data_IF_837888339272
#
_entry.id   IF_837888339272
#
_cell.length_a   1.000
_cell.length_b   1.000
_cell.length_c   1.000
_cell.angle_alpha   90.00
_cell.angle_beta   90.00
_cell.angle_gamma   90.00
#
_symmetry.space_group_name_H-M   'P 1'
#
loop_
_entity.id
_entity.type
_entity.pdbx_description
1 polymer ?
#
# COMPACT_ATOMS: atom_id res chain seq x y z
N UNK A 1 21.00 2.42 -8.83
CA UNK A 1 20.79 0.92 -10.05
C UNK A 1 19.46 0.63 -10.38
N UNK A 2 18.72 1.38 -11.06
CA UNK A 2 17.14 0.11 -10.67
C UNK A 2 17.81 -0.61 -12.32
N UNK A 3 18.02 -2.04 -11.51
CA UNK A 3 18.30 -3.42 -11.77
C UNK A 3 16.99 -3.17 -13.37
N UNK A 4 17.65 -3.22 -14.76
CA UNK A 4 16.35 -3.72 -15.45
C UNK A 4 15.28 -4.51 -14.89
N UNK A 5 13.81 -4.06 -14.48
CA UNK A 5 13.13 -4.99 -14.48
C UNK A 5 12.53 -5.95 -15.48
N UNK A 6 13.43 -6.65 -15.99
CA UNK A 6 13.32 -7.70 -16.79
C UNK A 6 13.36 -8.41 -16.61
N UNK A 7 11.48 -9.27 -17.15
CA UNK A 7 11.41 -10.52 -16.86
C UNK A 7 10.02 -10.30 -15.79
N UNK A 8 8.98 -9.29 -15.71
CA UNK A 8 7.48 -10.51 -15.34
C UNK A 8 7.46 -11.39 -16.01
N UNK A 9 7.67 -12.47 -16.29
CA UNK A 9 6.85 -13.73 -16.78
C UNK A 9 5.30 -13.06 -17.37
N UNK A 10 5.22 -12.86 -18.33
CA UNK A 10 4.03 -12.16 -19.20
C UNK A 10 3.58 -14.05 -19.41
N UNK A 11 3.30 -14.91 -18.90
CA UNK A 11 2.51 -16.48 -18.65
C UNK A 11 1.10 -15.70 -19.00
N UNK A 12 0.98 -16.51 -20.75
CA UNK A 12 -0.14 -16.33 -21.41
C UNK A 12 -1.08 -17.80 -20.89
N UNK A 13 -1.79 -16.83 -20.28
CA UNK A 13 -3.22 -17.55 -20.26
C UNK A 13 -4.26 -16.64 -21.27
N UNK A 14 -4.68 -17.46 -21.93
CA UNK A 14 -6.16 -16.86 -22.78
C UNK A 14 -6.56 -16.04 -21.97
N UNK A 15 -6.68 -15.16 -22.34
CA UNK A 15 -7.89 -14.12 -21.05
C UNK A 15 -9.29 -13.77 -21.41
N UNK A 16 -9.89 -15.13 -22.37
CA UNK A 16 -10.85 -15.29 -22.97
C UNK A 16 -11.27 -16.42 -22.13
N UNK A 17 -12.43 -15.62 -21.42
CA UNK A 17 -13.34 -16.83 -20.59
C UNK A 17 -13.33 -16.96 -19.02
N UNK A 18 -12.55 -16.16 -18.24
CA UNK A 18 -12.94 -15.86 -16.98
C UNK A 18 -13.84 -15.26 -16.99
N UNK A 19 -15.01 -15.79 -16.29
CA UNK A 19 -15.85 -14.66 -15.63
C UNK A 19 -16.18 -14.38 -14.49
N UNK A 20 -16.96 -13.50 -13.65
CA UNK A 20 -17.12 -12.81 -12.38
C UNK A 20 -17.30 -13.95 -11.20
N UNK A 21 -18.41 -14.75 -11.91
CA UNK A 21 -18.60 -15.67 -11.45
C UNK A 21 -17.90 -16.76 -11.10
N UNK A 22 -16.77 -17.52 -11.46
CA UNK A 22 -15.49 -18.20 -11.37
C UNK A 22 -14.76 -17.58 -10.27
N UNK A 23 -14.54 -16.85 -10.29
CA UNK A 23 -13.39 -15.97 -9.35
C UNK A 23 -14.06 -16.21 -8.01
N UNK A 24 -15.70 -16.40 -7.70
CA UNK A 24 -16.11 -15.77 -6.30
C UNK A 24 -16.79 -17.30 -6.23
N UNK A 25 -16.72 -18.44 -7.18
CA UNK A 25 -17.01 -19.35 -7.13
C UNK A 25 -17.16 -20.37 -5.85
N UNK A 26 -15.71 -19.82 -4.89
CA UNK A 26 -15.39 -20.98 -3.54
C UNK A 26 -15.68 -20.04 -2.62
N UNK A 27 -16.16 -19.04 -2.79
CA UNK A 27 -16.53 -17.88 -1.34
C UNK A 27 -18.36 -18.34 -1.01
N UNK A 28 -17.94 -18.69 0.24
CA UNK A 28 -19.24 -18.88 1.04
C UNK A 28 -19.87 -17.72 1.61
N UNK A 29 -21.19 -17.79 1.45
CA UNK A 29 -22.41 -16.69 1.90
C UNK A 29 -22.78 -17.08 3.41
N UNK A 30 -22.81 -16.82 4.65
CA UNK A 30 -22.66 -17.38 5.64
C UNK A 30 -23.93 -16.22 6.38
N UNK A 31 -23.12 -14.93 6.36
CA UNK A 31 -24.11 -13.93 6.84
C UNK A 31 -24.32 -12.89 5.99
N UNK A 32 -25.26 -12.07 6.33
CA UNK A 32 -25.38 -10.93 5.90
C UNK A 32 -24.34 -9.89 6.05
N UNK A 33 -23.58 -9.18 5.03
CA UNK A 33 -22.76 -8.31 5.20
C UNK A 33 -22.74 -6.80 5.24
N UNK A 34 -24.08 -6.70 5.77
CA UNK A 34 -24.86 -5.31 6.67
C UNK A 34 -25.27 -5.25 7.65
N UNK A 35 -25.63 -6.54 8.29
CA UNK A 35 -26.12 -6.34 9.86
C UNK A 35 -25.21 -8.02 10.14
N UNK A 36 -24.73 -8.37 9.78
CA UNK A 36 -24.07 -9.75 10.33
C UNK A 36 -25.15 -11.24 10.18
N UNK A 37 -26.37 -10.87 10.43
CA UNK A 37 -27.75 -11.95 10.31
C UNK A 37 -26.97 -13.07 9.69
N UNK A 38 -27.77 -14.25 9.95
CA UNK A 38 -27.45 -15.32 9.67
C UNK A 38 -28.84 -15.71 8.33
N UNK A 39 -29.90 -14.86 9.03
CA UNK A 39 -31.29 -15.28 8.07
C UNK A 39 -31.27 -14.53 6.90
N UNK A 40 -30.71 -15.02 6.08
CA UNK A 40 -31.05 -15.29 4.58
C UNK A 40 -31.43 -16.20 3.60
N UNK A 41 -32.17 -15.61 2.53
CA UNK A 41 -32.54 -17.02 1.56
C UNK A 41 -32.28 -16.19 0.08
N UNK A 42 -32.15 -17.37 -0.58
CA UNK A 42 -32.43 -16.89 -1.72
C UNK A 42 -33.00 -16.43 -3.04
N UNK A 43 -32.63 -14.73 -3.40
CA UNK A 43 -33.53 -14.19 -3.72
C UNK A 43 -33.11 -13.61 -5.71
N UNK A 44 -33.24 -15.10 -6.32
CA UNK A 44 -33.20 -14.80 -7.80
C UNK A 44 -31.39 -14.78 -7.68
N UNK A 45 -31.48 -14.40 -9.67
CA UNK A 45 -30.04 -14.10 -9.61
C UNK A 45 -29.63 -12.82 -10.50
N UNK A 46 -28.51 -12.50 -10.74
CA UNK A 46 -28.25 -11.03 -11.43
C UNK A 46 -26.91 -11.42 -12.25
N UNK A 47 -26.93 -11.55 -13.77
CA UNK A 47 -25.64 -11.70 -14.32
C UNK A 47 -25.29 -13.31 -14.26
N UNK A 48 -26.14 -13.84 -13.95
CA UNK A 48 -25.35 -15.41 -13.12
C UNK A 48 -25.35 -15.76 -12.28
N UNK A 49 -25.47 -14.62 -11.50
CA UNK A 49 -24.67 -14.60 -9.81
C UNK A 49 -25.85 -14.82 -8.77
N UNK A 50 -25.65 -15.62 -7.97
CA UNK A 50 -27.02 -15.95 -7.45
C UNK A 50 -27.22 -14.57 -5.80
N UNK A 51 -28.34 -13.95 -5.79
CA UNK A 51 -28.71 -12.96 -5.01
C UNK A 51 -29.28 -13.64 -3.78
N UNK A 52 -28.85 -13.05 -2.47
CA UNK A 52 -29.54 -13.17 -1.22
C UNK A 52 -30.04 -12.14 -0.67
N UNK A 53 -31.79 -12.68 0.05
CA UNK A 53 -31.77 -11.06 0.61
C UNK A 53 -32.38 -11.58 2.58
N UNK A 54 -31.14 -10.23 2.91
CA UNK A 54 -31.60 -11.03 4.53
C UNK A 54 -32.70 -10.77 5.31
N UNK A 55 -33.51 -11.79 5.97
CA UNK A 55 -34.67 -11.36 6.43
C UNK A 55 -35.16 -10.36 7.45
N UNK A 56 -33.69 -10.05 8.10
CA UNK A 56 -33.75 -9.32 9.07
C UNK A 56 -33.41 -7.87 8.66
N UNK A 57 -32.84 -7.24 8.05
CA UNK A 57 -32.32 -5.99 7.61
C UNK A 57 -33.32 -5.82 6.27
N UNK A 58 -33.56 -6.59 5.75
CA UNK A 58 -34.28 -6.69 4.08
C UNK A 58 -33.44 -6.49 3.03
N UNK A 59 -31.80 -5.99 3.26
CA UNK A 59 -31.12 -5.76 2.10
C UNK A 59 -30.73 -7.23 0.75
N UNK A 60 -30.50 -6.54 -0.18
CA UNK A 60 -29.69 -7.70 -1.01
C UNK A 60 -28.65 -7.60 -1.26
N UNK A 61 -27.96 -9.05 -0.88
CA UNK A 61 -26.44 -9.24 -1.44
C UNK A 61 -26.01 -10.66 -2.11
N UNK A 62 -24.82 -10.18 -2.61
CA UNK A 62 -24.41 -11.76 -3.22
C UNK A 62 -23.15 -12.30 -3.08
N UNK A 63 -22.36 -13.30 -3.70
CA UNK A 63 -20.87 -13.98 -3.15
C UNK A 63 -20.13 -12.85 -3.60
N UNK A 64 -20.41 -11.46 -4.41
CA UNK A 64 -19.60 -10.40 -5.05
C UNK A 64 -19.89 -9.35 -3.80
N UNK A 65 -20.81 -9.20 -2.77
CA UNK A 65 -20.67 -8.11 -1.93
C UNK A 65 -19.86 -8.07 -0.95
N UNK A 66 -18.92 -6.70 -1.00
CA UNK A 66 -18.16 -5.99 0.03
C UNK A 66 -16.91 -7.26 -1.11
N UNK A 67 -16.59 -7.21 -2.09
CA UNK A 67 -15.56 -7.62 -2.95
C UNK A 67 -14.61 -6.76 -3.75
N UNK A 68 -13.38 -7.02 -4.26
CA UNK A 68 -12.66 -5.87 -5.07
C UNK A 68 -13.90 -5.20 -6.31
N UNK A 69 -14.30 -6.28 -6.89
CA UNK A 69 -15.04 -6.08 -8.11
C UNK A 69 -16.59 -5.82 -7.80
N UNK A 70 -17.18 -5.46 -6.27
CA UNK A 70 -18.07 -4.88 -6.13
C UNK A 70 -18.78 -3.58 -6.18
N UNK A 71 -20.11 -3.72 -7.53
CA UNK A 71 -20.35 -2.02 -8.44
C UNK A 71 -19.68 -2.21 -9.69
N UNK A 72 -18.48 -2.80 -9.77
CA UNK A 72 -18.12 -3.14 -11.18
C UNK A 72 -18.98 -3.26 -12.33
N UNK A 73 -19.01 -2.55 -13.32
CA UNK A 73 -20.10 -2.74 -14.75
C UNK A 73 -19.04 -3.94 -15.42
N UNK A 74 -17.60 -3.25 -15.34
CA UNK A 74 -16.78 -3.68 -16.30
C UNK A 74 -16.57 -5.47 -15.71
N UNK A 75 -15.96 -5.88 -16.82
CA UNK A 75 -16.06 -8.13 -16.85
C UNK A 75 -14.79 -7.71 -16.21
N UNK A 76 -13.95 -9.12 -15.95
CA UNK A 76 -13.06 -9.49 -15.31
C UNK A 76 -11.74 -9.50 -15.79
N UNK A 77 -11.91 -9.54 -17.15
CA UNK A 77 -10.98 -9.52 -18.03
C UNK A 77 -10.16 -8.05 -17.98
N UNK A 78 -10.98 -7.06 -18.22
CA UNK A 78 -10.58 -5.64 -17.95
C UNK A 78 -9.86 -5.30 -16.92
N UNK A 79 -10.28 -5.69 -15.25
CA UNK A 79 -9.49 -5.88 -14.32
C UNK A 79 -8.30 -6.85 -14.26
N UNK A 80 -8.62 -7.58 -14.67
CA UNK A 80 -6.94 -8.81 -14.87
C UNK A 80 -5.94 -7.81 -15.64
N UNK A 81 -6.14 -6.99 -16.84
CA UNK A 81 -5.40 -6.01 -17.43
C UNK A 81 -5.26 -4.98 -16.67
N UNK A 82 -5.78 -4.45 -15.56
CA UNK A 82 -5.74 -3.07 -15.03
C UNK A 82 -5.02 -3.32 -13.69
N UNK A 83 -4.39 -4.83 -13.43
CA UNK A 83 -3.48 -6.09 -12.44
C UNK A 83 -2.17 -5.65 -13.08
N UNK A 84 -2.64 -6.25 -14.88
CA UNK A 84 -1.10 -6.28 -15.11
C UNK A 84 -0.28 -4.80 -15.19
N UNK A 85 -1.04 -4.03 -16.00
CA UNK A 85 -0.75 -2.27 -15.88
C UNK A 85 -0.05 -1.69 -14.41
N UNK A 86 -1.00 -2.37 -13.75
CA UNK A 86 -0.34 -1.89 -12.16
C UNK A 86 0.68 -2.71 -11.48
N UNK A 87 1.04 -3.90 -12.32
CA UNK A 87 2.51 -4.57 -11.80
C UNK A 87 3.04 -3.90 -12.31
N UNK A 88 3.06 -3.69 -13.96
CA UNK A 88 4.20 -2.89 -14.92
C UNK A 88 4.58 -1.42 -14.59
N UNK A 89 3.74 -1.07 -13.55
CA UNK A 89 3.88 0.61 -12.93
C UNK A 89 3.61 1.25 -13.87
N UNK A 90 2.46 1.44 -14.43
CA UNK A 90 1.80 2.16 -15.46
C UNK A 90 1.16 3.37 -15.29
N UNK A 91 1.06 4.54 -15.47
CA UNK A 91 0.32 5.45 -14.85
C UNK A 91 -1.13 5.42 -15.01
N UNK A 92 -1.99 6.04 -14.59
CA UNK A 92 -3.21 6.36 -14.15
C UNK A 92 -4.03 6.68 -15.86
N UNK A 93 -3.01 7.83 -16.14
CA UNK A 93 -3.94 7.72 -18.04
C UNK A 93 -3.51 6.98 -18.62
N UNK A 94 -2.04 6.27 -18.53
CA UNK A 94 -2.29 5.22 -19.58
C UNK A 94 -2.96 4.11 -19.05
N UNK A 95 -3.58 3.41 -18.08
CA UNK A 95 -4.47 3.00 -17.95
C UNK A 95 -5.86 2.76 -18.57
N UNK A 96 -6.17 4.13 -18.36
CA UNK A 96 -7.09 4.84 -18.96
C UNK A 96 -7.44 4.69 -20.16
N UNK A 97 -6.15 5.25 -20.67
CA UNK A 97 -6.97 4.95 -22.54
C UNK A 97 -6.76 3.70 -23.25
N UNK A 98 -5.74 2.62 -22.27
CA UNK A 98 -5.16 1.13 -22.78
C UNK A 98 -6.67 0.61 -22.86
N UNK A 99 -7.48 1.16 -21.53
CA UNK A 99 -8.61 -0.12 -20.92
C UNK A 99 -10.27 0.51 -21.38
N UNK A 100 -10.14 1.53 -22.23
CA UNK A 100 -11.13 2.44 -22.52
C UNK A 100 -12.06 2.71 -21.45
N UNK A 101 -11.28 3.19 -20.08
CA UNK A 101 -11.90 3.53 -19.11
C UNK A 101 -11.78 4.90 -18.51
N UNK A 102 -12.57 5.79 -18.13
CA UNK A 102 -12.61 6.86 -17.46
C UNK A 102 -11.28 7.12 -16.13
N UNK A 103 -10.69 8.02 -16.63
CA UNK A 103 -9.57 8.08 -15.03
C UNK A 103 -10.07 8.24 -13.92
N UNK A 104 -11.00 8.69 -13.68
CA UNK A 104 -11.55 8.30 -12.00
C UNK A 104 -12.11 6.76 -12.02
N UNK A 105 -12.60 5.99 -12.65
CA UNK A 105 -12.97 4.73 -12.48
C UNK A 105 -11.29 4.08 -12.66
N UNK A 106 -9.98 4.28 -13.24
CA UNK A 106 -8.89 3.90 -13.12
C UNK A 106 -8.63 4.13 -11.61
N UNK A 107 -8.41 5.52 -11.25
CA UNK A 107 -8.49 5.81 -9.80
C UNK A 107 -8.99 5.21 -8.71
N UNK A 108 -10.10 5.20 -8.86
CA UNK A 108 -10.42 4.13 -7.38
C UNK A 108 -10.21 2.60 -7.88
N UNK A 109 -9.99 2.04 -8.87
CA UNK A 109 -9.54 0.87 -8.97
C UNK A 109 -8.25 0.42 -8.72
N UNK A 110 -7.39 1.71 -8.86
CA UNK A 110 -6.05 1.63 -8.11
C UNK A 110 -6.12 1.51 -6.49
N UNK A 111 -6.91 2.53 -6.40
CA UNK A 111 -6.73 2.36 -4.86
C UNK A 111 -8.00 1.11 -4.00
N UNK A 112 -8.74 0.46 -4.78
CA UNK A 112 -9.43 -0.63 -4.21
C UNK A 112 -8.50 -2.04 -3.87
N UNK A 113 -7.28 -2.09 -5.37
CA UNK A 113 -6.50 -2.70 -5.40
C UNK A 113 -5.34 -2.52 -4.12
N UNK A 114 -4.92 -1.21 -3.92
CA UNK A 114 -3.82 -0.51 -3.16
C UNK A 114 -4.76 -1.33 -2.02
N UNK A 115 -5.81 -1.20 -1.72
CA UNK A 115 -6.46 -1.31 -0.13
C UNK A 115 -6.51 -2.50 0.24
N UNK A 116 -6.77 -3.52 -0.63
CA UNK A 116 -6.53 -4.86 -0.59
C UNK A 116 -5.35 -5.70 -0.09
N UNK A 117 -4.37 -4.49 -0.71
CA UNK A 117 -2.86 -5.34 -0.04
C UNK A 117 -2.66 -4.71 1.37
N UNK A 118 -3.24 -3.59 1.56
CA UNK A 118 -3.09 -2.89 3.37
C UNK A 118 -3.65 -4.34 4.43
N UNK A 119 -4.39 -5.01 4.29
CA UNK A 119 -5.26 -5.98 5.25
C UNK A 119 -3.74 -7.35 5.56
N UNK A 120 -3.68 -7.84 4.68
CA UNK A 120 -2.75 -9.03 4.87
C UNK A 120 -1.29 -9.53 5.46
N UNK A 121 -1.03 -7.78 5.61
CA UNK A 121 0.54 -7.40 6.08
C UNK A 121 0.60 -7.41 7.52
N UNK A 122 -0.75 -7.11 8.59
CA UNK A 122 -0.76 -6.76 9.52
C UNK A 122 -0.86 -7.75 10.73
N UNK A 123 -0.15 -9.05 10.21
CA UNK A 123 -0.20 -9.66 10.85
C UNK A 123 1.67 -9.26 11.62
N UNK A 124 1.26 -8.76 13.23
CA UNK A 124 2.50 -8.42 13.71
C UNK A 124 3.66 -9.54 14.05
N UNK A 125 4.51 -9.07 12.89
CA UNK A 125 5.68 -10.04 12.98
C UNK A 125 6.86 -9.12 12.83
N UNK A 126 7.25 -9.43 14.40
CA UNK A 126 8.50 -8.71 14.77
C UNK A 126 9.68 -9.03 13.92
N UNK A 127 10.58 -8.30 13.36
CA UNK A 127 11.92 -8.26 11.72
C UNK A 127 12.79 -8.75 13.07
N UNK A 128 13.35 -9.97 12.44
CA UNK A 128 14.21 -10.90 13.20
C UNK A 128 15.88 -11.20 12.41
N UNK A 129 16.77 -11.48 13.34
CA UNK A 129 18.34 -11.69 12.74
C UNK A 129 18.70 -10.18 11.94
N UNK A 130 19.08 -10.28 11.51
CA UNK A 130 20.17 -9.05 10.37
C UNK A 130 18.90 -8.38 9.88
N UNK A 131 19.16 -6.74 10.63
CA UNK A 131 17.67 -5.89 10.05
C UNK A 131 18.88 -4.89 9.45
N UNK A 132 18.44 -4.73 7.76
CA UNK A 132 18.34 -3.50 7.42
C UNK A 132 17.83 -2.51 7.82
N UNK A 133 17.71 -0.78 8.15
CA UNK A 133 17.16 0.19 8.06
C UNK A 133 17.49 1.56 7.44
N UNK A 134 16.75 1.67 6.77
CA UNK A 134 16.87 3.08 5.82
C UNK A 134 15.80 4.30 6.02
N UNK A 135 16.16 5.32 5.51
CA UNK A 135 15.10 6.50 5.97
C UNK A 135 14.85 7.01 4.14
N UNK A 136 14.02 7.81 4.05
CA UNK A 136 13.54 8.46 2.78
C UNK A 136 12.94 9.48 2.82
N UNK A 137 12.51 10.44 2.42
CA UNK A 137 11.52 12.00 2.35
C UNK A 137 11.13 11.77 1.20
N UNK A 138 10.09 12.26 1.40
CA UNK A 138 8.91 12.89 0.43
C UNK A 138 8.07 13.68 0.77
N UNK A 139 7.91 15.33 -0.10
CA UNK A 139 7.27 15.98 -0.17
C UNK A 139 5.58 15.77 0.29
N UNK A 140 5.17 16.81 1.26
CA UNK A 140 3.79 16.48 1.64
C UNK A 140 2.62 17.14 0.31
N UNK A 141 2.10 15.89 0.02
CA UNK A 141 0.98 16.42 -1.85
C UNK A 141 -0.10 16.19 -1.34
N UNK A 142 -1.15 17.57 -1.28
CA UNK A 142 -2.16 17.30 -0.99
C UNK A 142 -3.20 17.04 -2.53
N UNK A 143 -2.74 16.47 -3.46
CA UNK A 143 -4.11 16.24 -5.04
C UNK A 143 -4.98 15.72 -4.30
N UNK A 144 -5.87 16.33 -4.77
CA UNK A 144 -7.55 15.85 -4.93
C UNK A 144 -7.84 16.18 -3.11
N UNK A 145 -7.04 17.38 -2.72
CA UNK A 145 -8.02 17.99 -1.20
C UNK A 145 -8.46 19.02 -1.97
N UNK A 146 -9.75 19.50 -1.60
CA UNK A 146 -10.37 20.57 -1.87
C UNK A 146 -10.58 21.47 -1.22
N UNK A 147 -10.73 21.13 0.19
CA UNK A 147 -10.44 21.78 1.63
C UNK A 147 -8.98 21.83 2.51
N UNK A 148 -7.80 22.59 1.43
CA UNK A 148 -6.70 22.92 2.00
C UNK A 148 -7.14 24.17 3.18
N UNK A 149 -6.83 23.89 4.22
CA UNK A 149 -7.08 24.88 5.65
C UNK A 149 -5.65 25.42 5.31
N UNK A 150 -5.06 25.99 4.05
CA UNK A 150 -3.83 27.04 4.40
C UNK A 150 -3.85 27.88 5.39
N UNK A 151 -2.84 28.36 5.66
CA UNK A 151 -2.54 29.24 7.13
C UNK A 151 -2.59 30.60 6.06
N UNK A 152 -3.45 30.71 5.33
CA UNK A 152 -3.60 32.01 4.21
C UNK A 152 -4.19 33.19 5.15
N UNK A 153 -5.12 32.94 5.90
CA UNK A 153 -5.35 33.75 7.23
C UNK A 153 -3.81 34.70 7.61
N UNK A 154 -2.86 33.78 7.60
CA UNK A 154 -1.32 34.73 8.49
C UNK A 154 -0.86 35.29 7.45
N UNK A 155 -1.00 34.75 5.98
CA UNK A 155 -0.20 34.77 5.08
C UNK A 155 -0.55 36.18 4.11
N UNK A 156 -1.93 36.46 4.58
CA UNK A 156 -2.70 37.51 3.58
C UNK A 156 -2.57 38.71 4.09
N UNK A 157 -1.76 39.40 5.12
CA UNK A 157 -1.51 40.66 5.92
C UNK A 157 -0.17 41.21 5.20
N UNK A 158 0.60 40.34 4.48
CA UNK A 158 1.54 41.42 3.44
C UNK A 158 1.68 41.09 2.51
N UNK A 159 1.60 42.55 1.53
CA UNK A 159 1.75 42.37 -0.09
C UNK A 159 2.82 42.06 -0.64
N UNK A 160 3.76 41.51 -0.25
CA UNK A 160 5.13 41.57 -0.93
C UNK A 160 5.86 39.78 -1.04
N UNK A 161 5.05 38.76 -1.23
CA UNK A 161 5.09 37.83 -0.73
C UNK A 161 4.67 36.58 -2.12
N UNK A 162 5.91 36.16 -2.53
CA UNK A 162 5.59 35.53 -4.05
C UNK A 162 4.49 33.76 -3.51
N UNK A 163 4.06 33.66 -4.23
CA UNK A 163 2.80 32.21 -4.20
C UNK A 163 3.87 30.90 -3.55
N UNK A 164 4.66 30.86 -3.96
CA UNK A 164 6.05 29.98 -2.67
C UNK A 164 5.85 30.43 -1.29
N UNK A 165 5.68 31.35 -0.90
CA UNK A 165 5.93 31.87 0.28
C UNK A 165 4.70 31.86 0.89
N UNK A 166 3.21 31.80 0.27
CA UNK A 166 2.38 32.33 0.79
C UNK A 166 1.69 30.86 1.20
N UNK A 167 2.32 29.92 0.62
CA UNK A 167 1.88 28.52 0.94
C UNK A 167 2.86 27.33 2.08
N UNK A 168 3.89 28.15 2.58
CA UNK A 168 4.93 27.70 3.06
C UNK A 168 5.88 26.05 2.35
N UNK A 169 6.83 26.05 2.86
CA UNK A 169 7.62 24.98 2.27
C UNK A 169 6.78 23.80 2.57
N UNK A 170 6.74 23.14 1.27
CA UNK A 170 5.65 21.58 2.49
C UNK A 170 6.41 20.80 2.88
N UNK A 171 5.74 20.20 4.29
CA UNK A 171 6.37 19.60 5.33
C UNK A 171 7.25 18.29 4.25
N UNK A 172 8.53 17.92 4.88
CA UNK A 172 8.74 16.68 4.38
C UNK A 172 8.21 15.08 5.18
N UNK A 173 7.96 14.56 4.94
CA UNK A 173 7.69 13.18 5.46
C UNK A 173 8.40 12.33 5.26
N UNK A 174 8.85 11.80 6.46
CA UNK A 174 9.60 10.74 6.66
C UNK A 174 9.64 9.29 6.69
N UNK A 175 9.96 8.36 6.19
CA UNK A 175 9.84 7.50 5.72
C UNK A 175 11.08 6.19 5.83
N UNK A 176 10.64 5.48 7.04
CA UNK A 176 11.30 4.87 7.74
C UNK A 176 10.83 3.39 6.88
N UNK A 177 11.85 2.54 6.39
CA UNK A 177 11.92 1.16 6.15
C UNK A 177 12.68 0.11 6.27
N UNK A 178 12.31 -1.02 6.25
CA UNK A 178 13.65 -1.77 7.33
C UNK A 178 12.90 -3.20 6.66
N UNK A 179 13.93 -4.34 7.01
CA UNK A 179 13.93 -5.46 6.09
C UNK A 179 14.56 -6.37 7.09
N UNK A 180 13.99 -7.82 7.70
CA UNK A 180 14.71 -8.73 8.16
C UNK A 180 15.58 -9.83 7.39
N UNK A 181 15.93 -11.09 7.97
CA UNK A 181 16.63 -12.30 7.51
C UNK A 181 15.53 -13.26 7.48
N UNK A 182 13.85 -12.96 7.43
CA UNK A 182 13.30 -13.61 7.34
C UNK A 182 12.63 -12.96 6.14
N UNK A 183 13.26 -12.14 5.58
CA UNK A 183 12.42 -11.62 3.95
C UNK A 183 10.96 -10.71 5.04
N UNK A 184 11.03 -10.46 5.71
CA UNK A 184 9.67 -9.76 6.45
C UNK A 184 10.14 -8.39 6.13
N UNK A 185 9.68 -7.80 5.51
CA UNK A 185 9.86 -6.07 5.16
C UNK A 185 8.48 -4.70 5.57
N UNK A 186 8.57 -3.88 6.29
CA UNK A 186 8.11 -3.13 6.05
C UNK A 186 8.57 -1.55 5.85
N UNK A 187 7.38 -0.47 5.61
CA UNK A 187 7.72 0.63 4.58
C UNK A 187 6.69 1.82 5.48
N UNK A 188 7.27 2.85 6.05
CA UNK A 188 5.46 3.16 6.72
C UNK A 188 6.20 4.82 6.87
N UNK A 189 5.49 5.60 6.95
CA UNK A 189 5.24 7.27 7.58
C UNK A 189 5.54 7.04 8.76
N UNK A 190 6.73 7.90 9.39
CA UNK A 190 6.75 8.19 10.76
C UNK A 190 6.81 9.31 11.07
N UNK A 191 7.10 10.02 10.94
CA UNK A 191 7.15 11.75 11.39
C UNK A 191 7.01 12.77 9.94
N UNK A 192 7.42 13.65 10.42
CA UNK A 192 6.13 15.41 9.76
C UNK A 192 8.08 16.42 10.58
N UNK A 193 8.53 16.57 9.10
CA UNK A 193 9.72 17.42 9.17
C UNK A 193 11.25 16.79 9.99
N UNK A 194 10.57 17.09 11.58
CA UNK A 194 11.70 16.81 12.70
C UNK A 194 11.08 15.04 13.32
N UNK A 195 12.81 14.43 13.13
CA UNK A 195 12.41 13.25 13.98
C UNK A 195 11.94 13.31 15.58
N UNK A 196 10.49 12.67 16.03
CA UNK A 196 9.99 12.32 17.16
C UNK A 196 10.92 11.00 17.84
N UNK A 197 11.26 10.82 18.52
CA UNK A 197 12.09 9.65 19.23
C UNK A 197 10.67 9.14 19.66
N UNK A 198 9.50 9.31 20.07
CA UNK A 198 8.59 8.47 20.26
C UNK A 198 7.68 8.02 19.95
N UNK A 199 7.38 8.66 18.19
CA UNK A 199 6.40 8.50 17.64
C UNK A 199 7.48 7.35 16.39
N UNK A 200 9.29 7.57 16.57
CA UNK A 200 10.48 6.27 16.10
C UNK A 200 9.68 4.97 17.07
N UNK A 201 9.69 4.76 18.14
CA UNK A 201 9.69 3.92 18.60
C UNK A 201 8.70 3.03 18.68
N UNK A 202 7.55 4.21 19.08
CA UNK A 202 6.20 3.51 18.83
C UNK A 202 5.71 2.73 17.60
N UNK A 203 6.46 3.88 16.20
CA UNK A 203 6.15 2.99 15.20
C UNK A 203 6.81 2.12 14.77
N UNK A 204 8.23 2.62 14.84
CA UNK A 204 9.17 1.46 14.11
C UNK A 204 10.06 0.46 14.72
N UNK A 205 10.44 1.03 16.31
CA UNK A 205 11.30 0.17 17.44
C UNK A 205 10.55 -0.94 18.24
N UNK A 206 9.30 -0.92 18.20
CA UNK A 206 8.51 -1.90 18.41
C UNK A 206 8.29 -3.60 17.80
N UNK A 207 8.22 -3.08 16.67
CA UNK A 207 8.39 -4.07 15.39
C UNK A 207 9.83 -4.32 15.03
N UNK A 208 10.70 -4.25 15.94
CA UNK A 208 12.04 -4.97 15.93
C UNK A 208 12.71 -5.81 17.14
N UNK A 209 13.41 -7.00 16.29
CA UNK A 209 13.03 -8.13 17.80
C UNK A 209 14.30 -7.32 18.42
N UNK A 210 14.20 -7.80 19.91
CA UNK A 210 15.46 -7.81 20.77
C UNK A 210 16.96 -7.70 20.37
N UNK A 211 16.56 -8.72 19.96
CA UNK A 211 17.80 -9.85 19.63
C UNK A 211 18.64 -10.07 18.38
N UNK A 212 18.06 -8.96 17.63
CA UNK A 212 18.54 -8.59 16.48
C UNK A 212 19.29 -7.87 16.48
N UNK A 213 20.18 -7.77 15.00
CA UNK A 213 21.37 -6.93 14.73
C UNK A 213 20.90 -5.57 13.89
N UNK A 214 21.11 -4.28 13.85
CA UNK A 214 20.62 -3.48 13.40
C UNK A 214 21.60 -3.04 12.57
N UNK A 215 21.94 -2.81 11.17
CA UNK A 215 22.49 -2.41 10.01
C UNK A 215 21.92 -1.39 9.15
N UNK A 216 22.38 0.25 9.62
CA UNK A 216 21.67 1.17 9.26
C UNK A 216 22.09 1.75 7.86
N UNK A 217 21.19 2.60 7.32
CA UNK A 217 22.03 3.12 6.11
C UNK A 217 21.58 4.76 5.88
N UNK A 218 23.26 5.50 5.73
CA UNK A 218 22.52 6.93 5.15
C UNK A 218 22.16 7.94 6.19
N UNK A 219 21.19 7.47 7.13
CA UNK A 219 20.62 8.73 8.42
C UNK A 219 21.83 8.27 9.90
N UNK A 220 22.24 9.66 10.20
CA UNK A 220 22.80 9.75 11.38
C UNK A 220 21.98 9.32 12.52
N UNK A 221 20.88 9.36 12.89
CA UNK A 221 20.31 9.28 13.60
C UNK A 221 19.88 7.96 13.69
N UNK A 222 19.60 7.19 12.82
CA UNK A 222 19.26 5.25 12.28
C UNK A 222 20.78 4.80 12.76
N UNK A 223 22.18 5.33 12.42
CA UNK A 223 23.36 4.61 12.42
C UNK A 223 23.67 5.03 14.19
N UNK A 224 22.95 6.05 15.18
CA UNK A 224 23.44 6.17 16.69
C UNK A 224 22.66 5.30 17.43
N UNK A 225 21.43 5.35 16.82
CA UNK A 225 19.97 3.69 17.20
C UNK A 225 20.81 2.56 16.95
N UNK A 226 21.36 1.98 15.88
CA UNK A 226 22.25 0.87 15.76
C UNK A 226 23.07 0.70 16.83
N UNK A 227 23.99 1.36 17.07
CA UNK A 227 24.61 1.49 17.69
C UNK A 227 24.56 0.72 19.01
N UNK A 228 23.62 1.74 19.53
CA UNK A 228 23.15 1.75 20.99
C UNK A 228 22.37 0.66 20.95
N UNK A 229 21.32 -0.15 20.18
CA UNK A 229 20.36 -1.68 20.09
C UNK A 229 21.99 -2.41 19.96
N UNK A 230 22.76 -2.21 19.00
CA UNK A 230 24.20 -3.43 19.18
C UNK A 230 24.73 -3.21 20.19
N UNK A 231 25.68 -2.05 20.85
CA UNK A 231 25.83 -2.36 21.70
C UNK A 231 25.84 -3.39 23.10
N UNK A 232 24.22 -3.11 23.34
CA UNK A 232 23.50 -4.12 24.33
C UNK A 232 23.64 -5.39 24.10
N UNK A 233 24.07 -5.71 22.90
CA UNK A 233 24.31 -7.01 22.21
C UNK A 233 25.89 -7.61 22.19
N UNK A 234 26.27 -7.66 23.60
CA UNK A 234 28.08 -8.25 23.43
C UNK A 234 27.88 -9.37 22.88
N UNK A 235 27.10 -10.23 22.01
CA UNK A 235 27.18 -11.80 21.59
C UNK A 235 27.33 -12.20 20.33
N UNK A 236 26.99 -10.82 19.31
CA UNK A 236 27.52 -11.12 17.94
C UNK A 236 28.86 -10.39 17.64
N UNK A 237 30.15 -11.66 17.35
CA UNK A 237 30.99 -11.35 17.19
C UNK A 237 31.35 -9.93 15.98
N UNK A 238 32.88 -9.36 16.35
CA UNK A 238 33.50 -8.29 15.94
C UNK A 238 33.69 -8.82 14.79
N UNK A 239 33.61 -10.18 14.25
CA UNK A 239 34.07 -11.03 12.97
C UNK A 239 32.81 -11.01 11.79
N UNK A 240 31.40 -11.12 12.12
CA UNK A 240 30.37 -11.25 11.14
C UNK A 240 30.07 -9.40 11.05
N UNK A 241 30.72 -8.54 10.84
CA UNK A 241 30.05 -7.40 10.72
C UNK A 241 31.24 -6.92 9.18
N UNK A 242 31.37 -7.75 8.71
CA UNK A 242 32.41 -7.68 7.44
C UNK A 242 31.60 -8.86 6.48
N UNK A 243 30.51 -9.47 6.62
CA UNK A 243 29.70 -10.74 6.23
C UNK A 243 28.73 -10.83 5.74
N UNK A 244 27.92 -10.09 6.23
CA UNK A 244 26.20 -9.93 6.14
C UNK A 244 26.37 -8.70 4.80
N UNK A 245 25.67 -9.99 3.61
CA UNK A 245 25.66 -9.31 2.49
C UNK A 245 24.66 -7.89 2.88
N UNK A 246 25.03 -6.71 1.88
CA UNK A 246 24.43 -5.31 1.34
C UNK A 246 22.78 -6.12 1.08
N UNK A 247 22.15 -5.59 1.75
CA UNK A 247 20.35 -5.45 1.25
C UNK A 247 20.27 -4.35 0.17
N UNK A 248 20.08 -4.59 -0.70
CA UNK A 248 20.35 -3.47 -2.17
C UNK A 248 18.67 -2.86 -1.56
N UNK A 249 18.11 -3.38 -1.28
CA UNK A 249 16.23 -3.14 -1.36
C UNK A 249 16.33 -1.75 -0.39
N UNK A 250 16.69 -1.86 0.88
CA UNK A 250 17.02 -1.16 1.88
C UNK A 250 17.67 0.52 1.68
N UNK A 251 19.48 -0.74 1.17
CA UNK A 251 20.93 0.71 0.67
C UNK A 251 20.13 1.63 0.05
N UNK A 252 19.13 1.11 -1.08
CA UNK A 252 18.63 2.07 -2.08
C UNK A 252 17.32 1.82 -2.16
N UNK A 253 16.74 1.99 -0.80
CA UNK A 253 15.43 2.40 -0.50
C UNK A 253 15.32 4.03 -1.29
N UNK A 254 15.91 5.01 -0.77
CA UNK A 254 15.33 6.24 -1.48
C UNK A 254 15.65 6.43 -3.13
N UNK A 255 16.46 6.26 -3.62
CA UNK A 255 16.19 5.95 -5.22
C UNK A 255 15.00 4.97 -5.62
N UNK A 256 14.92 3.89 -4.94
CA UNK A 256 14.26 3.09 -5.37
C UNK A 256 12.96 3.46 -5.85
N UNK A 257 12.25 4.48 -4.04
CA UNK A 257 10.88 4.30 -3.76
C UNK A 257 10.86 6.04 -4.84
N UNK A 258 11.78 6.76 -5.01
CA UNK A 258 11.52 7.86 -5.65
C UNK A 258 10.80 7.67 -7.32
N UNK A 259 11.63 6.47 -7.89
CA UNK A 259 11.31 6.14 -9.17
C UNK A 259 10.01 5.35 -8.98
N UNK A 260 9.81 4.91 -8.02
CA UNK A 260 8.53 4.07 -8.18
C UNK A 260 7.43 5.50 -8.10
N UNK A 261 7.72 5.77 -7.06
CA UNK A 261 6.39 7.29 -7.13
C UNK A 261 6.49 8.32 -8.25
N UNK A 262 7.57 8.34 -9.31
CA UNK A 262 7.44 9.48 -9.85
C UNK A 262 6.41 8.57 -10.76
N UNK A 263 6.61 7.50 -11.33
CA UNK A 263 5.99 6.33 -12.20
C UNK A 263 4.04 6.92 -12.16
N UNK A 264 3.87 7.68 -10.83
CA UNK A 264 2.67 7.67 -10.49
C UNK A 264 2.05 9.20 -10.59
N UNK A 265 3.39 9.96 -11.03
CA UNK A 265 2.82 11.61 -11.71
C UNK A 265 2.54 12.26 -10.02
N UNK A 266 2.83 11.91 -9.25
CA UNK A 266 2.59 12.68 -7.67
C UNK A 266 1.22 11.70 -7.06
N UNK A 267 1.70 11.22 -6.12
CA UNK A 267 0.65 10.52 -4.72
C UNK A 267 0.25 11.51 -3.66
N UNK A 268 -0.91 11.37 -3.86
CA UNK A 268 -1.09 12.62 -2.28
C UNK A 268 -1.11 11.39 -1.28
N UNK A 269 -0.43 12.10 0.36
CA UNK A 269 -0.33 11.78 1.83
C UNK A 269 -0.84 10.95 2.12
N UNK A 270 -2.45 11.13 2.15
CA UNK A 270 -3.23 10.43 2.18
C UNK A 270 -3.19 8.46 2.22
N UNK A 271 -3.03 8.63 0.67
CA UNK A 271 -2.57 7.76 0.63
C UNK A 271 -1.39 6.90 0.11
N UNK A 272 -0.33 7.58 0.89
CA UNK A 272 0.99 7.18 0.52
C UNK A 272 1.32 5.89 1.18
N UNK A 273 1.15 5.45 2.16
CA UNK A 273 1.07 4.24 3.37
C UNK A 273 0.88 2.80 2.21
N UNK A 274 -0.73 2.93 1.31
CA UNK A 274 -1.15 2.27 0.58
C UNK A 274 -0.20 1.74 -0.95
N UNK A 275 0.65 3.49 -1.12
CA UNK A 275 1.84 2.95 -1.89
C UNK A 275 2.57 2.38 -1.49
N UNK A 276 3.38 2.74 -0.19
CA UNK A 276 4.59 1.94 0.23
C UNK A 276 4.33 0.19 0.61
N UNK A 277 3.13 -0.04 1.16
CA UNK A 277 3.06 -1.37 0.80
C UNK A 277 2.62 -2.09 -0.30
N UNK A 278 2.63 -1.20 -1.36
CA UNK A 278 3.05 -1.81 -2.99
C UNK A 278 4.52 -1.84 -3.01
N UNK A 279 5.33 -0.60 -2.76
CA UNK A 279 6.66 -0.76 -2.66
C UNK A 279 7.05 -2.18 -1.97
N UNK A 280 6.51 -2.45 -1.18
CA UNK A 280 7.21 -3.56 0.00
C UNK A 280 6.84 -5.07 -1.20
N UNK A 281 5.65 -5.04 -1.34
CA UNK A 281 5.28 -6.13 -2.48
C UNK A 281 5.68 -6.58 -3.79
N UNK A 282 6.31 -5.62 -4.23
CA UNK A 282 7.19 -5.49 -5.64
C UNK A 282 8.61 -5.76 -5.20
N UNK A 283 9.14 -6.06 -3.81
CA UNK A 283 10.21 -5.95 -3.67
C UNK A 283 10.69 -7.16 -2.23
N UNK A 284 9.68 -7.61 -2.44
CA UNK A 284 9.49 -9.25 -1.47
C UNK A 284 9.23 -9.91 -2.46
N UNK A 285 8.57 -10.32 -3.47
CA UNK A 285 8.52 -11.34 -4.29
C UNK A 285 8.81 -10.41 -5.92
N UNK A 286 9.91 -11.25 -6.38
CA UNK A 286 10.55 -11.18 -8.02
C UNK A 286 9.40 -11.38 -8.84
N UNK A 287 8.58 -12.61 -8.15
CA UNK A 287 8.24 -13.40 -9.44
C UNK A 287 6.48 -13.06 -9.57
N UNK A 288 6.17 -11.52 -8.13
CA UNK A 288 4.76 -11.54 -8.34
C UNK A 288 3.71 -11.64 -9.36
N UNK A 289 2.26 -12.01 -9.13
CA UNK A 289 1.94 -12.12 -10.52
C UNK A 289 0.21 -11.16 -9.68
N UNK A 290 -0.63 -11.45 -10.62
CA UNK A 290 -2.14 -10.94 -10.24
C UNK A 290 -2.66 -12.46 -9.73
N UNK A 291 -2.45 -13.33 -9.80
CA UNK A 291 -3.10 -14.38 -8.92
C UNK A 291 -3.10 -14.52 -8.10
N UNK A 292 -1.52 -13.51 -7.31
CA UNK A 292 -1.26 -14.06 -6.11
C UNK A 292 -1.63 -12.87 -5.31
N UNK A 293 -1.47 -12.02 -6.01
CA UNK A 293 -2.73 -10.58 -5.74
C UNK A 293 -4.09 -10.59 -5.56
N UNK A 294 -4.74 -11.84 -6.42
CA UNK A 294 -6.00 -11.83 -6.08
C UNK A 294 -6.08 -13.21 -5.06
N UNK A 295 -5.51 -14.06 -5.18
CA UNK A 295 -6.07 -14.87 -4.48
C UNK A 295 -5.38 -15.01 -2.87
N UNK A 296 -4.43 -14.82 -2.67
CA UNK A 296 -4.03 -13.90 -1.18
C UNK A 296 -4.45 -12.56 -0.77
N UNK A 297 -4.90 -11.90 -1.69
CA UNK A 297 -5.02 -10.46 -1.08
C UNK A 297 -6.48 -10.16 -1.64
N UNK A 298 -7.05 -10.61 -2.33
CA UNK A 298 -8.62 -10.16 -3.15
C UNK A 298 -9.50 -10.59 -2.54
N UNK A 299 -9.52 -12.08 -2.63
CA UNK A 299 -10.43 -13.27 -2.62
C UNK A 299 -11.26 -12.98 -0.71
N UNK A 300 -9.92 -12.86 0.23
CA UNK A 300 -10.28 -12.85 1.48
C UNK A 300 -11.08 -11.92 1.98
N UNK A 301 -12.20 -12.41 3.29
CA UNK A 301 -13.26 -11.72 3.65
C UNK A 301 -12.72 -10.45 4.42
N UNK A 302 -13.55 -8.89 4.14
CA UNK A 302 -13.35 -8.20 4.33
C UNK A 302 -12.54 -6.77 3.97
N UNK A 303 -12.08 -6.95 2.69
CA UNK A 303 -10.73 -6.00 2.09
C UNK A 303 -11.35 -5.22 0.99
N UNK A 304 -12.91 -4.98 1.27
CA UNK A 304 -13.73 -4.17 0.46
C UNK A 304 -13.35 -2.96 0.71
N UNK A 305 -12.82 -1.64 0.43
CA UNK A 305 -13.18 0.04 0.18
C UNK A 305 -14.30 0.82 -0.83
N UNK A 306 -14.99 1.26 -0.30
CA UNK A 306 -16.49 1.84 -1.18
C UNK A 306 -15.58 3.13 -1.72
N UNK A 307 -15.82 3.11 -2.73
CA UNK A 307 -15.48 4.50 -3.66
C UNK A 307 -15.60 6.07 -2.70
N UNK A 308 -16.53 6.04 -2.15
CA UNK A 308 -17.26 7.08 -0.96
C UNK A 308 -15.76 7.54 -0.05
N UNK A 309 -15.61 6.04 0.92
CA UNK A 309 -14.38 6.05 1.95
C UNK A 309 -12.76 6.49 1.08
N UNK A 310 -13.11 5.96 0.09
CA UNK A 310 -11.48 6.52 -0.52
C UNK A 310 -11.13 7.82 -0.77
N UNK A 311 -12.48 8.59 -1.07
CA UNK A 311 -11.81 10.10 -1.03
C UNK A 311 -12.03 10.56 0.55
N UNK A 312 -12.78 10.02 1.46
CA UNK A 312 -13.00 10.51 3.01
C UNK A 312 -11.47 9.68 3.76
N UNK A 313 -10.79 9.61 3.15
CA UNK A 313 -9.25 8.94 4.05
C UNK A 313 -8.82 10.58 4.53
N UNK A 314 -9.07 10.66 5.64
CA UNK A 314 -7.94 11.57 6.06
C UNK A 314 -6.64 11.09 6.64
N UNK A 315 -6.20 12.57 6.46
CA UNK A 315 -4.39 12.57 6.56
C UNK A 315 -4.20 11.96 8.16
N UNK A 316 -4.68 11.24 8.77
CA UNK A 316 -4.35 10.77 10.37
C UNK A 316 -3.43 9.76 10.09
N UNK A 317 -2.05 10.03 9.45
CA UNK A 317 -0.46 9.24 8.84
C UNK A 317 0.31 9.36 10.36
N UNK A 318 -0.14 10.52 11.16
CA UNK A 318 1.39 11.09 11.55
C UNK A 318 1.02 11.45 13.18
#
# INVERSE_FOLDING_TARGET
MIKQRTKLKKLGLSKNQISKKDFYKTRSVNYCPACSSENHVKYGFYNGIQRYICKDCRRTFSKTTNSLWSYSKKDASTWLNFMDLLVETKSLRFCAKKLGISLVTAFYWRHKILHSLTLDTDKLKNLKGTIHIGTASVKENFKGSRNLKSNIEEACLSDNLNLKDKFGSRDSIWIVAATGSDNYMFAKPVFKNNCNMRTFNEKVYTEIDKDSYIIAYQNSYLKALARRHNKLKKLYNKTHMHQEPVDLRIKCFRPNLRSLLCTFHGVATKYLQRYLRYFILLNIDENLNYRDILSNYSLAKNKFINTDRIRLISNKMY
#
